data_IF_374204874512
#
_entry.id   IF_374204874512
#
_cell.length_a   1.000
_cell.length_b   1.000
_cell.length_c   1.000
_cell.angle_alpha   90.00
_cell.angle_beta   90.00
_cell.angle_gamma   90.00
#
_symmetry.space_group_name_H-M   'P 1'
#
loop_
_entity.id
_entity.type
_entity.pdbx_description
1 polymer ?
#
# COMPACT_ATOMS: atom_id res chain seq x y z
N UNK A 1 -6.95 16.36 -1.20
CA UNK A 1 -8.08 17.62 -1.37
C UNK A 1 -8.65 17.58 -0.31
N UNK A 2 -9.44 16.32 0.04
CA UNK A 2 -11.00 15.59 0.48
C UNK A 2 -10.36 15.35 2.05
N UNK A 3 -8.98 14.82 2.37
CA UNK A 3 -8.71 14.58 3.37
C UNK A 3 -9.07 12.82 3.43
N UNK A 4 -8.91 12.12 4.45
CA UNK A 4 -8.79 10.69 4.96
C UNK A 4 -10.14 10.12 5.63
N UNK A 5 -10.47 8.84 5.55
CA UNK A 5 -11.96 8.91 6.63
C UNK A 5 -11.14 8.45 8.21
N UNK A 6 -11.64 7.58 8.43
CA UNK A 6 -11.46 6.70 9.84
C UNK A 6 -10.20 6.45 9.72
N UNK A 7 -9.21 6.16 8.70
CA UNK A 7 -8.12 5.30 9.06
C UNK A 7 -7.10 6.37 7.93
N UNK A 8 -6.53 5.76 6.90
CA UNK A 8 -5.82 6.20 5.95
C UNK A 8 -6.55 6.84 4.62
N UNK A 9 -8.02 6.30 4.51
CA UNK A 9 -8.93 5.80 3.30
C UNK A 9 -8.94 7.35 2.68
N UNK A 10 -8.54 8.10 1.06
CA UNK A 10 -8.99 9.19 0.85
C UNK A 10 -10.08 8.81 0.02
N UNK A 11 -11.22 8.38 0.68
CA UNK A 11 -11.94 7.14 -0.53
C UNK A 11 -12.53 8.75 -1.64
N UNK A 12 -12.71 9.78 -1.24
CA UNK A 12 -13.33 10.89 -2.23
C UNK A 12 -12.04 11.47 -3.78
N UNK A 13 -11.11 11.46 -3.11
CA UNK A 13 -10.02 11.94 -3.97
C UNK A 13 -9.45 10.93 -4.64
N UNK A 14 -9.81 9.18 -4.46
CA UNK A 14 -9.17 8.24 -4.87
C UNK A 14 -10.55 8.25 -6.17
N UNK A 15 -11.81 7.93 -5.97
CA UNK A 15 -13.08 8.49 -6.69
C UNK A 15 -12.85 9.36 -7.78
N UNK A 16 -12.07 10.59 -7.52
CA UNK A 16 -11.80 11.46 -8.09
C UNK A 16 -11.07 10.86 -9.55
N UNK A 17 -9.71 10.49 -8.75
CA UNK A 17 -8.78 9.78 -9.81
C UNK A 17 -9.45 8.39 -10.76
N UNK A 18 -9.98 7.45 -10.04
CA UNK A 18 -10.60 6.99 -10.97
C UNK A 18 -11.43 7.31 -12.00
N UNK A 19 -12.39 8.14 -11.97
CA UNK A 19 -13.12 8.85 -12.73
C UNK A 19 -12.82 9.56 -14.00
N UNK A 20 -11.76 10.29 -13.35
CA UNK A 20 -10.39 11.08 -14.76
C UNK A 20 -10.02 10.15 -15.42
N UNK A 21 -9.37 9.08 -14.86
CA UNK A 21 -8.93 7.93 -15.78
C UNK A 21 -9.84 7.21 -16.51
N UNK A 22 -10.90 6.86 -16.43
CA UNK A 22 -12.39 6.25 -16.79
C UNK A 22 -12.65 7.60 -18.29
N UNK A 23 -12.62 8.85 -17.80
CA UNK A 23 -12.40 9.59 -18.94
C UNK A 23 -11.92 9.85 -20.19
N UNK A 24 -10.39 10.14 -19.77
CA UNK A 24 -9.22 9.11 -20.96
C UNK A 24 -9.72 7.78 -21.31
N UNK A 25 -10.25 7.50 -20.57
CA UNK A 25 -10.30 5.30 -21.41
C UNK A 25 -10.82 5.64 -22.23
N UNK A 26 -12.29 6.55 -22.08
CA UNK A 26 -13.76 6.98 -22.43
C UNK A 26 -13.39 7.41 -24.05
N UNK A 27 -12.19 8.52 -23.90
CA UNK A 27 -11.96 9.57 -25.20
C UNK A 27 -11.28 8.41 -26.06
N UNK A 28 -10.20 7.35 -25.39
CA UNK A 28 -9.45 6.66 -25.90
C UNK A 28 -9.98 5.45 -26.94
N UNK A 29 -10.84 5.46 -26.53
CA UNK A 29 -11.67 4.17 -26.87
C UNK A 29 -13.20 4.37 -27.74
N UNK A 30 -13.78 5.71 -27.95
CA UNK A 30 -14.21 6.58 -28.58
C UNK A 30 -15.60 5.90 -27.90
N UNK A 31 -15.68 5.65 -26.55
CA UNK A 31 -16.98 5.40 -26.36
C UNK A 31 -17.78 7.33 -25.92
N UNK A 32 -18.85 6.92 -25.58
CA UNK A 32 -19.77 8.52 -25.79
C UNK A 32 -19.95 8.98 -23.97
N UNK A 33 -19.77 7.95 -22.64
CA UNK A 33 -20.33 7.72 -21.57
C UNK A 33 -19.76 7.15 -20.67
N UNK A 34 -19.88 6.90 -19.12
CA UNK A 34 -19.26 6.41 -18.06
C UNK A 34 -19.98 5.86 -17.16
N UNK A 35 -20.21 4.38 -17.32
CA UNK A 35 -21.12 4.11 -16.11
C UNK A 35 -20.13 3.62 -15.01
N UNK A 36 -20.96 3.86 -14.04
CA UNK A 36 -20.18 3.57 -12.48
C UNK A 36 -21.34 2.49 -11.59
N UNK A 37 -20.93 1.74 -10.69
CA UNK A 37 -21.84 1.15 -10.03
C UNK A 37 -22.05 1.52 -8.73
N UNK A 38 -21.92 2.68 -8.70
CA UNK A 38 -21.82 3.30 -7.57
C UNK A 38 -23.45 3.37 -7.25
N UNK A 39 -24.11 3.23 -5.86
CA UNK A 39 -25.09 3.44 -5.09
C UNK A 39 -25.56 4.68 -4.47
N UNK A 40 -26.30 5.72 -4.03
CA UNK A 40 -26.52 6.33 -3.23
C UNK A 40 -26.59 5.52 -1.32
N UNK A 41 -26.02 6.42 -0.80
CA UNK A 41 -25.96 6.22 0.60
C UNK A 41 -25.22 4.91 1.03
N UNK A 42 -24.76 3.93 -0.04
CA UNK A 42 -24.05 2.64 0.42
C UNK A 42 -22.78 2.87 1.19
N UNK A 43 -21.95 3.98 0.69
CA UNK A 43 -20.94 3.97 1.40
C UNK A 43 -20.93 5.76 2.04
N UNK A 44 -20.36 5.32 3.53
CA UNK A 44 -20.80 6.73 4.28
C UNK A 44 -19.94 7.98 4.29
N UNK A 45 -18.15 7.44 3.02
CA UNK A 45 -17.75 8.41 2.88
C UNK A 45 -17.93 9.06 1.32
N UNK A 46 -17.74 7.84 0.05
CA UNK A 46 -18.12 8.32 -1.41
C UNK A 46 -18.98 8.52 -1.40
N UNK A 47 -19.77 7.80 -1.42
CA UNK A 47 -21.60 7.62 -1.78
C UNK A 47 -22.93 8.45 -1.34
N UNK A 48 -22.06 9.64 -0.58
CA UNK A 48 -23.68 10.53 -0.35
C UNK A 48 -23.71 10.99 -1.37
N UNK A 49 -24.75 11.97 -1.59
CA UNK A 49 -25.77 12.90 -2.36
C UNK A 49 -24.26 14.03 -2.82
N UNK A 50 -24.02 14.74 -1.71
CA UNK A 50 -22.97 15.68 -1.86
C UNK A 50 -21.42 15.11 -2.36
N UNK A 51 -21.09 14.10 -1.99
CA UNK A 51 -20.15 13.56 -2.49
C UNK A 51 -20.00 13.23 -3.90
N UNK A 52 -21.30 12.47 -3.79
CA UNK A 52 -21.14 12.09 -5.56
C UNK A 52 -21.61 13.26 -6.67
N UNK A 53 -21.96 14.27 -6.00
CA UNK A 53 -21.77 15.87 -6.92
C UNK A 53 -20.02 16.34 -7.27
N UNK A 54 -19.71 16.18 -5.65
CA UNK A 54 -18.51 16.32 -5.98
C UNK A 54 -17.86 15.61 -6.93
N UNK A 55 -17.31 14.41 -6.57
CA UNK A 55 -16.83 13.79 -7.64
C UNK A 55 -17.04 13.52 -8.73
N UNK A 56 -18.38 13.67 -9.37
CA UNK A 56 -18.06 14.61 -10.94
C UNK A 56 -17.92 15.50 -11.27
N UNK A 57 -18.11 16.11 -10.14
CA UNK A 57 -17.43 17.89 -10.77
C UNK A 57 -16.25 18.06 -10.77
N UNK A 58 -15.26 17.89 -10.22
CA UNK A 58 -13.86 17.73 -9.44
C UNK A 58 -12.91 16.63 -10.87
N UNK A 59 -13.68 15.80 -10.99
CA UNK A 59 -13.30 14.62 -11.94
C UNK A 59 -14.00 15.44 -13.23
N UNK A 60 -14.72 16.48 -14.02
CA UNK A 60 -15.28 16.92 -15.32
C UNK A 60 -15.75 16.07 -15.65
N UNK A 61 -16.47 14.97 -15.18
CA UNK A 61 -17.51 14.16 -15.86
C UNK A 61 -18.78 14.47 -15.80
N UNK A 62 -19.28 15.12 -15.14
CA UNK A 62 -21.06 15.58 -14.64
C UNK A 62 -21.57 14.87 -15.75
N UNK A 63 -21.83 15.39 -16.86
CA UNK A 63 -22.76 15.27 -17.96
C UNK A 63 -22.49 13.59 -18.55
N UNK A 64 -21.18 12.84 -18.66
CA UNK A 64 -20.78 11.63 -19.09
C UNK A 64 -21.12 10.54 -18.06
N UNK A 65 -20.77 10.50 -16.90
CA UNK A 65 -21.30 9.40 -15.83
C UNK A 65 -22.30 9.21 -15.26
N UNK A 66 -23.24 8.18 -16.04
CA UNK A 66 -24.22 7.22 -15.71
C UNK A 66 -24.04 6.46 -14.36
N UNK A 67 -24.84 6.50 -13.91
CA UNK A 67 -24.87 5.26 -12.34
C UNK A 67 -26.48 4.93 -12.16
N UNK A 68 -26.30 3.68 -13.12
CA UNK A 68 -27.99 2.78 -13.71
C UNK A 68 -28.25 2.75 -12.34
N UNK A 69 -27.70 1.98 -11.55
CA UNK A 69 -28.33 1.37 -10.40
C UNK A 69 -28.98 2.28 -9.23
N UNK A 70 -28.65 3.54 -9.25
CA UNK A 70 -29.33 4.87 -8.42
C UNK A 70 -29.87 6.42 -9.33
N UNK A 71 -29.69 5.75 -10.70
CA UNK A 71 -30.56 7.06 -11.57
C UNK A 71 -31.57 7.72 -11.14
N UNK A 72 -32.50 7.46 -10.22
CA UNK A 72 -34.08 7.45 -10.28
C UNK A 72 -34.14 8.66 -9.43
N UNK A 73 -32.81 8.31 -8.52
CA UNK A 73 -32.48 9.29 -6.93
C UNK A 73 -31.24 10.28 -7.74
N UNK A 74 -30.80 10.54 -8.63
CA UNK A 74 -30.15 11.43 -9.09
C UNK A 74 -30.32 12.49 -10.29
N UNK A 75 -30.30 13.55 -10.59
CA UNK A 75 -30.23 14.68 -11.68
C UNK A 75 -30.05 14.02 -12.90
N UNK A 76 -30.49 14.09 -13.98
CA UNK A 76 -30.46 13.22 -14.94
C UNK A 76 -29.29 14.21 -15.89
N UNK A 77 -28.64 13.14 -16.04
CA UNK A 77 -27.45 13.67 -16.78
C UNK A 77 -27.81 13.90 -18.45
N UNK A 78 -26.96 14.31 -19.52
CA UNK A 78 -27.04 14.41 -20.84
C UNK A 78 -26.95 13.32 -21.30
N UNK A 79 -26.88 11.91 -20.88
CA UNK A 79 -26.65 10.38 -21.50
C UNK A 79 -28.44 10.13 -21.32
N UNK A 80 -29.06 10.57 -20.56
CA UNK A 80 -30.39 10.49 -20.31
C UNK A 80 -31.40 11.22 -20.85
N UNK A 81 -30.80 12.78 -21.09
CA UNK A 81 -31.88 13.71 -21.94
C UNK A 81 -31.60 13.88 -23.13
N UNK A 82 -30.88 13.08 -23.52
CA UNK A 82 -30.53 12.83 -24.67
C UNK A 82 -31.22 11.91 -25.83
N UNK A 83 -31.63 10.89 -24.65
CA UNK A 83 -32.26 9.68 -25.02
C UNK A 83 -31.17 8.87 -25.69
N UNK A 84 -30.22 8.59 -25.30
CA UNK A 84 -28.93 7.72 -25.61
C UNK A 84 -29.06 6.41 -24.68
N UNK A 85 -29.52 7.04 -23.61
CA UNK A 85 -29.96 5.76 -22.52
C UNK A 85 -31.78 5.61 -21.97
N UNK A 86 -32.38 4.77 -21.94
CA UNK A 86 -34.09 5.11 -21.39
C UNK A 86 -33.82 5.51 -19.80
N UNK A 87 -34.09 6.63 -19.23
CA UNK A 87 -34.15 7.03 -17.68
C UNK A 87 -35.11 6.13 -17.29
N UNK A 88 -35.96 5.18 -17.78
CA UNK A 88 -37.28 4.86 -17.13
C UNK A 88 -37.05 3.30 -17.19
N UNK A 89 -35.95 2.76 -17.77
CA UNK A 89 -35.14 1.39 -18.10
C UNK A 89 -34.35 1.04 -16.47
N UNK A 90 -33.42 2.67 -16.17
CA UNK A 90 -32.93 2.56 -14.60
C UNK A 90 -33.20 2.66 -13.53
N UNK A 91 -32.79 2.18 -12.71
CA UNK A 91 -32.58 1.79 -10.98
C UNK A 91 -32.61 2.93 -10.31
N UNK A 92 -33.78 2.76 -9.02
CA UNK A 92 -33.58 3.75 -7.98
C UNK A 92 -33.12 3.19 -6.72
N UNK A 93 -31.64 1.83 -6.70
CA UNK A 93 -31.26 1.35 -5.85
C UNK A 93 -30.99 2.15 -4.79
N UNK A 94 -31.21 1.99 -3.39
CA UNK A 94 -30.45 3.33 -2.64
C UNK A 94 -30.07 2.75 -1.38
N UNK A 95 -28.91 3.25 -0.17
CA UNK A 95 -29.01 2.72 0.97
C UNK A 95 -28.24 1.45 1.36
N UNK A 96 -27.31 0.90 2.09
CA UNK A 96 -26.60 0.50 2.92
C UNK A 96 -26.37 -1.49 1.97
N UNK A 97 -28.03 -1.59 1.92
CA UNK A 97 -28.68 -2.81 1.79
C UNK A 97 -28.08 -3.13 0.48
N UNK A 98 -28.25 -5.11 0.26
CA UNK A 98 -27.36 -5.19 -1.22
C UNK A 98 -27.95 -6.30 -1.87
N UNK A 99 -29.71 -6.18 -1.23
CA UNK A 99 -30.34 -7.64 -1.85
C UNK A 99 -31.21 -7.52 -2.81
N UNK A 100 -31.46 -6.23 -3.29
CA UNK A 100 -31.80 -5.82 -4.69
C UNK A 100 -30.54 -6.18 -5.56
N UNK A 101 -29.35 -6.07 -5.64
CA UNK A 101 -28.40 -6.10 -5.97
C UNK A 101 -27.60 -7.66 -6.42
N UNK A 102 -28.02 -8.25 -5.19
CA UNK A 102 -27.93 -9.70 -5.44
C UNK A 102 -29.12 -10.05 -6.25
N UNK A 103 -30.56 -9.83 -6.14
CA UNK A 103 -31.35 -10.40 -7.00
C UNK A 103 -31.15 -9.77 -8.58
N UNK A 104 -30.46 -9.24 -8.76
CA UNK A 104 -30.16 -8.51 -10.06
C UNK A 104 -28.93 -9.45 -10.59
N UNK A 105 -27.86 -9.49 -9.81
CA UNK A 105 -27.12 -10.66 -9.96
C UNK A 105 -27.36 -11.92 -10.20
N UNK A 106 -28.41 -12.59 -9.52
CA UNK A 106 -29.04 -13.94 -10.22
C UNK A 106 -29.50 -13.88 -11.21
N UNK A 107 -31.02 -12.70 -11.02
CA UNK A 107 -31.31 -12.55 -12.66
C UNK A 107 -30.76 -12.39 -13.92
N UNK A 108 -29.53 -11.88 -13.49
CA UNK A 108 -28.43 -11.88 -15.11
C UNK A 108 -27.66 -13.15 -15.05
N UNK A 109 -28.13 -13.82 -14.17
CA UNK A 109 -27.08 -15.30 -14.39
C UNK A 109 -25.72 -15.53 -13.52
N UNK A 110 -25.17 -14.14 -13.01
CA UNK A 110 -23.91 -14.53 -12.60
C UNK A 110 -23.57 -15.35 -11.65
N UNK A 111 -22.92 -16.30 -12.31
CA UNK A 111 -22.11 -17.21 -11.52
C UNK A 111 -21.69 -17.38 -10.34
N UNK A 112 -20.91 -16.15 -10.30
CA UNK A 112 -19.99 -15.67 -9.11
C UNK A 112 -20.31 -13.88 -9.10
N UNK A 113 -20.61 -13.48 -7.38
CA UNK A 113 -20.82 -12.05 -7.22
C UNK A 113 -19.67 -11.55 -6.75
N UNK A 114 -18.41 -10.98 -7.52
CA UNK A 114 -17.70 -10.32 -6.96
C UNK A 114 -17.49 -9.97 -5.61
N UNK A 115 -16.70 -9.91 -4.75
CA UNK A 115 -16.79 -8.97 -3.18
C UNK A 115 -16.48 -7.69 -3.76
N UNK A 116 -17.46 -7.21 -2.52
CA UNK A 116 -18.30 -5.99 -2.73
C UNK A 116 -17.29 -5.11 -2.57
N UNK A 117 -16.69 -3.94 -3.20
CA UNK A 117 -16.05 -3.28 -3.54
C UNK A 117 -15.81 -2.52 -1.74
N UNK A 118 -15.60 -3.67 -0.80
CA UNK A 118 -14.93 -3.18 0.27
C UNK A 118 -12.99 -3.72 0.62
N UNK A 119 -12.90 -3.91 1.71
CA UNK A 119 -11.26 -4.44 2.12
C UNK A 119 -10.29 -3.18 1.32
N UNK A 120 -10.76 -1.98 1.03
CA UNK A 120 -9.83 -1.37 0.56
C UNK A 120 -8.47 -1.23 1.71
N UNK A 121 -7.06 -1.34 1.27
CA UNK A 121 -5.90 -2.06 2.32
C UNK A 121 -5.82 -0.47 3.15
N UNK A 122 -6.11 0.67 2.15
CA UNK A 122 -6.50 2.12 3.11
C UNK A 122 -7.21 2.22 4.58
N UNK A 123 -8.29 1.53 4.48
CA UNK A 123 -9.17 1.23 5.37
C UNK A 123 -8.45 0.41 6.56
N UNK A 124 -8.00 -0.07 6.73
CA UNK A 124 -6.93 -1.26 7.60
C UNK A 124 -6.18 -0.54 8.23
N UNK A 125 -6.40 -1.12 9.76
CA UNK A 125 -5.34 -0.21 10.37
C UNK A 125 -3.81 -0.06 10.68
N UNK A 126 -3.84 -1.74 9.85
CA UNK A 126 -2.60 -2.80 10.48
C UNK A 126 -1.46 -2.31 9.12
N UNK A 127 -2.68 -1.97 7.69
CA UNK A 127 -1.74 -1.31 6.76
C UNK A 127 -1.84 0.18 7.14
N UNK A 128 -2.95 1.19 7.80
CA UNK A 128 -2.01 2.56 7.88
C UNK A 128 -0.72 2.65 8.58
N UNK A 129 -0.65 1.73 9.62
CA UNK A 129 0.51 1.33 10.76
C UNK A 129 2.07 1.59 9.62
N UNK A 130 1.53 0.69 8.79
CA UNK A 130 2.80 0.53 7.43
C UNK A 130 3.15 1.11 6.60
N UNK A 131 1.96 1.74 6.35
CA UNK A 131 2.20 2.80 5.30
C UNK A 131 2.44 4.38 5.19
N UNK A 132 1.83 4.77 7.14
CA UNK A 132 2.02 6.41 7.25
C UNK A 132 3.50 6.58 7.47
N UNK A 133 4.42 5.54 8.06
CA UNK A 133 5.99 5.65 7.74
C UNK A 133 6.72 5.88 6.31
N UNK A 134 6.27 4.71 5.58
CA UNK A 134 6.28 5.45 4.38
C UNK A 134 6.08 6.46 4.09
N UNK A 135 5.01 7.15 3.85
CA UNK A 135 4.31 8.50 3.75
C UNK A 135 4.97 9.63 4.01
N UNK A 136 5.34 9.49 5.24
CA UNK A 136 6.12 10.19 6.19
C UNK A 136 7.39 10.64 6.46
N UNK A 137 8.20 9.90 5.70
CA UNK A 137 9.89 9.69 5.81
C UNK A 137 10.29 9.75 4.02
N UNK A 138 9.86 8.98 3.12
CA UNK A 138 10.06 8.37 1.59
C UNK A 138 9.99 10.01 1.45
N UNK A 139 10.94 10.57 0.80
CA UNK A 139 11.01 12.10 -0.17
C UNK A 139 9.93 11.82 -1.47
N UNK A 140 10.08 10.23 -1.92
CA UNK A 140 9.06 10.30 -3.07
C UNK A 140 8.61 8.96 -3.23
N UNK A 141 7.40 8.70 -1.94
CA UNK A 141 6.96 7.13 -1.94
C UNK A 141 6.65 6.34 -3.68
N UNK A 142 7.00 5.31 -3.26
CA UNK A 142 7.10 4.70 -4.71
C UNK A 142 6.11 3.53 -4.77
N UNK A 143 5.42 3.19 -5.72
CA UNK A 143 4.44 1.25 -5.60
C UNK A 143 5.44 1.04 -5.35
N UNK A 144 6.80 0.35 -4.97
CA UNK A 144 7.59 -0.34 -4.59
C UNK A 144 7.90 -0.31 -3.01
N UNK A 145 8.11 0.58 -2.35
CA UNK A 145 7.71 1.01 -1.19
C UNK A 145 6.64 0.61 -0.26
N UNK A 146 5.11 0.68 -1.03
CA UNK A 146 4.33 0.13 -0.78
C UNK A 146 4.08 -1.31 -1.02
N UNK A 147 4.76 -2.07 -1.82
CA UNK A 147 4.84 -3.53 -1.82
C UNK A 147 5.89 -3.89 -0.29
N UNK A 148 7.13 -3.58 -0.35
CA UNK A 148 8.06 -3.84 0.68
C UNK A 148 6.91 -3.72 1.79
N UNK A 149 6.37 -2.56 2.27
CA UNK A 149 5.89 -2.10 3.60
C UNK A 149 4.38 -3.54 3.70
N UNK A 150 4.47 -4.37 2.71
CA UNK A 150 3.53 -5.49 3.07
C UNK A 150 4.26 -6.93 3.10
N UNK A 151 5.38 -6.41 3.12
CA UNK A 151 6.39 -8.09 3.41
C UNK A 151 6.68 -7.92 4.76
N UNK A 152 6.99 -9.08 5.31
CA UNK A 152 8.01 -9.48 6.51
C UNK A 152 7.47 -8.60 8.13
N UNK A 153 8.02 -8.08 8.45
CA UNK A 153 7.75 -7.15 10.12
C UNK A 153 8.98 -5.75 9.40
N UNK A 154 8.54 -4.66 9.86
CA UNK A 154 8.69 -3.44 9.60
C UNK A 154 8.99 -2.72 10.57
N UNK A 155 10.48 -2.05 10.35
CA UNK A 155 11.00 -1.51 11.76
C UNK A 155 11.70 -0.27 11.13
N UNK A 156 10.89 0.88 12.26
CA UNK A 156 11.73 2.47 11.47
C UNK A 156 12.64 2.91 13.03
N UNK A 157 13.51 3.49 12.74
CA UNK A 157 14.53 4.61 13.83
C UNK A 157 14.60 5.76 12.52
N UNK A 158 14.17 6.77 13.46
CA UNK A 158 13.96 7.67 12.70
C UNK A 158 13.05 7.50 11.22
N UNK A 159 13.92 7.96 10.27
CA UNK A 159 13.77 8.31 8.91
C UNK A 159 14.36 6.94 8.41
N UNK A 160 14.98 5.87 8.97
CA UNK A 160 15.98 4.63 8.35
C UNK A 160 14.76 3.47 8.48
N UNK A 161 14.57 2.43 7.97
CA UNK A 161 13.18 1.34 7.42
C UNK A 161 14.27 0.30 7.17
N UNK A 162 14.01 -0.51 8.42
CA UNK A 162 13.97 -1.95 7.97
C UNK A 162 13.00 -2.71 7.88
N UNK A 163 13.05 -4.07 7.21
CA UNK A 163 12.16 -5.09 6.76
C UNK A 163 12.89 -6.44 7.22
N UNK A 164 12.67 -7.40 8.04
CA UNK A 164 12.56 -8.78 8.41
C UNK A 164 11.67 -9.51 7.48
N UNK A 165 12.38 -10.55 6.75
CA UNK A 165 11.35 -11.55 6.71
C UNK A 165 11.22 -12.39 8.04
N UNK A 166 10.08 -12.99 8.10
CA UNK A 166 9.46 -13.71 8.93
C UNK A 166 9.72 -15.22 8.33
N UNK A 167 9.55 -15.33 7.66
CA UNK A 167 9.21 -17.24 6.71
C UNK A 167 10.63 -17.01 5.24
N UNK A 168 10.67 -18.06 4.91
CA UNK A 168 11.05 -17.76 3.32
C UNK A 168 10.15 -17.78 2.02
N UNK A 169 9.15 -17.22 1.73
CA UNK A 169 8.37 -16.62 1.09
C UNK A 169 8.87 -15.47 1.32
N UNK A 170 8.69 -14.58 2.52
CA UNK A 170 8.94 -13.00 2.49
C UNK A 170 9.98 -12.87 2.29
N UNK A 171 11.36 -13.76 2.37
CA UNK A 171 12.64 -13.25 1.76
C UNK A 171 12.81 -13.65 0.48
N UNK A 172 12.57 -14.96 0.10
CA UNK A 172 12.32 -14.48 -1.62
C UNK A 172 11.47 -13.14 -2.21
N UNK A 173 10.08 -12.80 -1.64
CA UNK A 173 9.59 -11.90 -1.97
C UNK A 173 10.39 -10.12 -1.25
N UNK A 174 11.14 -10.12 -0.58
CA UNK A 174 11.91 -9.10 -0.17
C UNK A 174 13.24 -8.92 -1.13
N UNK A 175 13.62 -9.82 -1.60
CA UNK A 175 14.80 -9.89 -2.59
C UNK A 175 14.03 -9.88 -4.27
N UNK A 176 12.99 -9.80 -4.62
CA UNK A 176 12.46 -9.79 -5.47
C UNK A 176 11.83 -8.15 -5.46
N UNK A 177 11.73 -7.78 -4.63
CA UNK A 177 11.30 -6.28 -4.89
C UNK A 177 12.02 -5.29 -4.05
N UNK A 178 12.71 -5.70 -3.40
CA UNK A 178 13.82 -4.35 -3.27
C UNK A 178 15.03 -3.69 -4.60
N UNK A 179 14.88 -2.54 -4.19
CA UNK A 179 15.91 -1.60 -5.33
C UNK A 179 17.18 -2.24 -5.49
N UNK A 180 17.73 -1.39 -6.25
CA UNK A 180 19.71 -1.79 -6.30
C UNK A 180 20.03 -1.45 -5.14
N UNK A 181 20.06 -0.36 -4.69
CA UNK A 181 20.62 0.31 -3.87
C UNK A 181 20.42 -0.03 -2.30
N UNK A 182 19.24 -1.15 -2.10
CA UNK A 182 19.20 -1.34 -0.91
C UNK A 182 19.88 -2.22 -0.26
N UNK A 183 20.23 -2.29 0.55
CA UNK A 183 20.94 -3.18 1.61
C UNK A 183 20.11 -4.44 1.97
N UNK A 184 21.05 -5.39 1.71
CA UNK A 184 20.46 -6.81 1.89
C UNK A 184 21.15 -7.75 3.07
N UNK A 185 20.46 -7.87 4.64
CA UNK A 185 21.10 -8.68 5.16
C UNK A 185 21.20 -9.73 5.52
N UNK A 186 22.02 -11.08 6.00
CA UNK A 186 22.18 -12.07 5.96
C UNK A 186 23.50 -12.98 6.99
N UNK A 187 22.93 -13.51 7.69
CA UNK A 187 23.65 -14.03 8.41
C UNK A 187 24.52 -15.33 7.89
N UNK A 188 25.48 -15.15 8.30
CA UNK A 188 26.45 -16.31 8.06
C UNK A 188 27.11 -17.46 8.69
N UNK A 189 26.92 -18.82 8.80
CA UNK A 189 26.65 -19.47 9.43
C UNK A 189 25.51 -20.35 10.37
N UNK A 190 24.74 -18.68 10.67
CA UNK A 190 23.38 -19.43 11.22
C UNK A 190 22.24 -19.17 10.20
N UNK A 191 21.12 -20.43 10.29
CA UNK A 191 20.13 -20.10 9.94
C UNK A 191 18.86 -18.79 10.22
N UNK A 192 18.62 -17.43 9.34
CA UNK A 192 18.27 -16.60 9.66
C UNK A 192 17.40 -15.62 9.05
N UNK A 193 16.33 -14.83 9.04
CA UNK A 193 15.79 -14.02 8.23
C UNK A 193 16.87 -13.12 7.28
N UNK A 194 16.54 -12.86 5.85
CA UNK A 194 16.94 -11.91 5.20
C UNK A 194 16.45 -10.71 5.88
N UNK A 195 17.57 -9.76 5.81
CA UNK A 195 16.59 -8.11 6.19
C UNK A 195 17.07 -7.20 4.87
N UNK A 196 16.21 -6.18 4.61
CA UNK A 196 16.20 -5.20 3.56
C UNK A 196 16.73 -4.18 4.89
N UNK A 197 17.44 -3.30 4.63
CA UNK A 197 17.84 -1.78 4.76
C UNK A 197 17.33 -0.77 3.37
N UNK A 198 16.08 -0.19 3.70
CA UNK A 198 15.71 0.79 2.48
C UNK A 198 16.47 2.12 2.05
N UNK A 199 17.38 2.17 1.36
CA UNK A 199 18.03 3.40 1.08
C UNK A 199 16.82 4.52 0.14
N UNK A 200 16.34 5.38 0.98
CA UNK A 200 15.84 6.56 0.26
C UNK A 200 16.80 7.73 -0.62
N UNK A 201 16.41 7.89 -1.36
CA UNK A 201 17.63 8.80 -2.52
C UNK A 201 17.97 9.80 -1.83
N UNK A 202 19.11 10.04 -1.79
CA UNK A 202 20.28 11.12 -0.93
C UNK A 202 20.73 10.77 0.19
N UNK A 203 20.23 9.11 1.05
CA UNK A 203 20.39 9.11 2.45
C UNK A 203 21.14 7.62 2.05
N UNK A 204 21.90 7.73 2.17
CA UNK A 204 22.90 6.69 2.39
C UNK A 204 23.06 6.27 3.72
N UNK A 205 23.25 5.01 4.54
CA UNK A 205 23.23 4.51 5.75
C UNK A 205 24.79 4.47 6.11
N UNK A 206 25.46 5.23 7.43
CA UNK A 206 26.95 5.10 7.67
C UNK A 206 26.48 3.56 8.09
N UNK A 207 28.46 3.53 8.12
CA UNK A 207 28.61 2.53 8.29
C UNK A 207 27.91 1.63 9.99
N UNK A 208 28.00 2.68 10.92
CA UNK A 208 27.96 2.71 11.94
C UNK A 208 26.10 2.10 12.52
N UNK A 209 25.35 2.70 11.44
CA UNK A 209 23.83 2.49 11.13
C UNK A 209 23.79 1.35 10.33
N UNK A 210 24.67 0.55 9.84
CA UNK A 210 24.79 -0.54 9.02
C UNK A 210 25.11 -1.72 10.41
N UNK A 211 26.25 -1.33 11.04
CA UNK A 211 26.92 -2.61 11.77
C UNK A 211 25.34 -2.82 13.07
N UNK A 212 24.62 -1.78 13.27
CA UNK A 212 23.28 -1.30 14.75
C UNK A 212 22.64 -1.97 13.79
N UNK A 213 22.00 -1.88 12.69
CA UNK A 213 20.98 -3.02 12.12
C UNK A 213 21.50 -4.68 11.80
N UNK A 214 22.80 -4.86 11.85
CA UNK A 214 23.41 -6.18 11.61
C UNK A 214 23.36 -6.76 13.21
N UNK A 215 23.50 -6.63 14.22
CA UNK A 215 23.47 -6.46 15.19
C UNK A 215 21.53 -7.05 15.88
N UNK A 216 21.31 -6.23 14.88
CA UNK A 216 19.37 -6.13 15.25
C UNK A 216 18.82 -7.25 13.89
N UNK A 217 19.34 -7.76 12.79
CA UNK A 217 19.12 -8.98 12.14
C UNK A 217 19.23 -9.71 12.41
N UNK A 218 20.59 -9.87 13.55
CA UNK A 218 21.30 -11.57 14.27
C UNK A 218 20.24 -11.68 15.16
N UNK A 219 19.95 -10.97 15.94
CA UNK A 219 18.73 -11.02 17.07
C UNK A 219 17.66 -12.04 16.31
N UNK A 220 17.28 -12.01 15.45
CA UNK A 220 15.80 -12.86 14.33
C UNK A 220 16.43 -14.16 14.44
N UNK A 221 17.34 -14.69 14.90
CA UNK A 221 18.26 -16.05 14.45
C UNK A 221 18.16 -16.57 15.77
N UNK A 222 17.67 -17.59 16.28
CA UNK A 222 17.25 -18.12 17.94
C UNK A 222 18.43 -18.46 17.83
N UNK A 223 19.23 -19.77 16.60
CA UNK A 223 20.54 -20.33 16.92
C UNK A 223 21.62 -19.51 17.38
N UNK A 224 21.94 -18.00 16.46
CA UNK A 224 22.40 -17.01 16.96
C UNK A 224 22.82 -16.68 17.99
N UNK A 225 21.09 -16.35 18.91
CA UNK A 225 21.14 -15.68 19.85
C UNK A 225 21.49 -16.94 21.34
N UNK A 226 21.57 -18.30 21.12
CA UNK A 226 21.57 -19.40 21.98
C UNK A 226 22.99 -19.64 21.83
N UNK A 227 23.68 -19.37 20.90
CA UNK A 227 25.23 -19.19 21.14
C UNK A 227 26.44 -18.29 21.87
N UNK A 228 25.63 -17.33 22.33
CA UNK A 228 26.07 -16.47 22.92
C UNK A 228 27.54 -16.10 22.77
N UNK A 229 27.98 -15.90 21.29
CA UNK A 229 29.02 -15.35 21.18
C UNK A 229 28.32 -14.28 19.48
N UNK A 230 29.56 -13.52 18.90
CA UNK A 230 29.55 -12.65 18.00
C UNK A 230 29.63 -13.73 16.41
N UNK A 231 28.16 -12.65 15.85
CA UNK A 231 28.14 -13.51 14.67
C UNK A 231 28.31 -13.01 13.75
N UNK A 232 28.86 -13.19 12.15
CA UNK A 232 28.90 -12.75 11.30
C UNK A 232 27.77 -12.07 10.19
N UNK A 233 27.55 -10.79 10.02
CA UNK A 233 26.79 -10.21 9.14
C UNK A 233 26.94 -10.22 7.62
N UNK A 234 26.49 -10.39 7.03
CA UNK A 234 26.92 -10.25 5.58
C UNK A 234 26.06 -9.08 5.41
N UNK A 235 26.54 -7.89 4.62
CA UNK A 235 25.73 -6.70 3.95
C UNK A 235 26.00 -6.82 2.91
N UNK A 236 25.24 -6.55 1.90
CA UNK A 236 25.38 -6.33 0.34
C UNK A 236 24.62 -5.34 0.01
N UNK A 237 24.57 -4.57 -1.67
CA UNK A 237 23.66 -4.15 -2.23
C UNK A 237 22.44 -4.95 -2.98
N UNK A 238 21.69 -4.82 -3.26
CA UNK A 238 20.67 -5.55 -3.92
C UNK A 238 21.24 -5.72 -5.15
N UNK A 239 22.05 -4.85 -6.03
CA UNK A 239 22.14 -5.31 -7.34
C UNK A 239 23.64 -5.90 -7.22
N UNK A 240 24.43 -5.74 -6.31
CA UNK A 240 25.46 -6.83 -6.62
C UNK A 240 25.32 -8.05 -6.06
N UNK A 241 24.09 -8.61 -5.20
CA UNK A 241 23.68 -9.92 -5.08
C UNK A 241 22.77 -10.10 -6.44
N UNK A 242 22.27 -9.56 -7.64
CA UNK A 242 21.86 -9.70 -8.55
C UNK A 242 22.61 -10.20 -9.54
N UNK A 243 23.66 -9.09 -9.96
CA UNK A 243 24.92 -9.47 -11.01
C UNK A 243 25.81 -11.42 -10.67
N UNK A 244 25.37 -11.50 -9.43
CA UNK A 244 26.11 -12.76 -9.35
C UNK A 244 24.94 -13.70 -10.08
N UNK A 245 23.95 -13.82 -10.25
CA UNK A 245 23.04 -14.88 -10.39
C UNK A 245 22.15 -15.86 -9.11
N UNK A 246 21.44 -16.44 -10.02
CA UNK A 246 20.31 -17.56 -9.05
C UNK A 246 21.23 -18.42 -8.54
N UNK A 247 22.35 -18.33 -8.75
CA UNK A 247 23.33 -19.89 -8.38
C UNK A 247 23.38 -20.05 -7.14
N UNK A 248 22.08 -20.87 -6.52
CA UNK A 248 21.49 -21.23 -5.11
C UNK A 248 22.49 -21.69 -4.28
N UNK A 249 23.78 -21.41 -4.44
CA UNK A 249 25.04 -21.30 -3.05
C UNK A 249 25.21 -20.22 -2.43
N UNK A 250 24.24 -20.69 -0.95
CA UNK A 250 24.55 -19.64 0.36
C UNK A 250 25.88 -18.93 0.61
N UNK A 251 26.79 -19.33 -0.76
CA UNK A 251 28.50 -19.31 0.19
C UNK A 251 29.45 -18.94 -0.53
N UNK A 252 29.11 -18.34 -1.62
CA UNK A 252 29.51 -17.54 -2.82
C UNK A 252 29.88 -16.00 -1.68
N UNK A 253 31.13 -15.66 -2.14
CA UNK A 253 31.59 -14.06 -1.90
C UNK A 253 31.13 -13.10 -3.00
N UNK A 254 30.36 -12.13 -2.21
CA UNK A 254 29.43 -11.23 -3.21
C UNK A 254 30.45 -9.73 -3.40
N UNK A 255 30.75 -9.35 -4.54
CA UNK A 255 31.18 -8.04 -5.00
C UNK A 255 30.85 -6.84 -4.14
N UNK A 256 31.75 -6.36 -3.45
CA UNK A 256 31.59 -4.92 -2.28
C UNK A 256 30.66 -5.54 -1.25
N UNK A 257 30.74 -6.86 -0.68
CA UNK A 257 30.29 -7.42 0.64
C UNK A 257 30.99 -6.80 1.72
N UNK A 258 30.15 -6.45 2.52
CA UNK A 258 30.86 -5.78 3.92
C UNK A 258 30.15 -7.23 4.84
N UNK A 259 31.61 -7.32 5.71
CA UNK A 259 31.18 -8.10 6.99
C UNK A 259 31.13 -7.23 8.48
N UNK A 260 30.27 -7.83 9.01
CA UNK A 260 30.25 -7.12 10.02
C UNK A 260 30.12 -8.32 11.29
N UNK A 261 30.74 -8.19 12.68
CA UNK A 261 31.08 -8.99 13.47
C UNK A 261 30.53 -8.80 14.19
N UNK A 262 29.17 -9.47 14.59
CA UNK A 262 28.15 -8.28 15.80
C UNK A 262 27.36 -9.19 17.19
N UNK A 263 27.38 -8.51 18.27
CA UNK A 263 26.48 -9.57 19.15
C UNK A 263 25.25 -9.41 18.70
N UNK A 264 24.54 -10.34 18.81
CA UNK A 264 23.05 -10.29 18.59
C UNK A 264 22.09 -10.20 19.25
N UNK A 265 21.61 -8.39 19.08
CA UNK A 265 20.84 -7.28 19.79
C UNK A 265 19.03 -7.03 19.59
N UNK A 266 18.55 -6.83 20.18
CA UNK A 266 17.10 -7.23 20.03
C UNK A 266 17.36 -4.82 20.10
N UNK A 267 17.94 -4.76 21.24
CA UNK A 267 17.47 -3.16 21.71
C UNK A 267 18.96 -2.28 21.59
N UNK A 268 18.93 -2.37 20.39
CA UNK A 268 20.50 -1.65 19.66
C UNK A 268 20.33 -0.07 20.27
N UNK A 269 21.74 0.47 19.80
CA UNK A 269 21.63 2.02 20.42
C UNK A 269 20.59 2.93 19.37
N UNK A 270 20.43 2.66 17.80
CA UNK A 270 19.34 2.97 17.32
C UNK A 270 18.02 2.68 17.59
N UNK A 271 17.49 2.18 18.16
CA UNK A 271 16.15 1.75 18.88
C UNK A 271 15.22 1.12 17.66
N UNK A 272 15.47 0.42 16.89
CA UNK A 272 14.33 -0.15 15.67
C UNK A 272 13.04 -0.23 16.35
N UNK A 273 11.82 0.15 15.93
CA UNK A 273 10.67 -0.38 16.85
C UNK A 273 9.30 -0.11 15.62
N UNK A 274 8.47 -1.06 15.80
CA UNK A 274 7.07 -1.63 14.98
C UNK A 274 6.90 0.23 15.25
N UNK A 275 6.12 0.82 14.06
CA UNK A 275 5.05 2.06 14.41
C UNK A 275 3.45 1.20 14.68
N UNK A 276 3.02 1.97 16.26
CA UNK A 276 1.86 0.88 16.53
C UNK A 276 0.75 2.15 16.25
N UNK A 277 -0.58 1.30 15.72
CA UNK A 277 -1.65 2.18 15.53
C UNK A 277 -2.09 3.10 16.51
N UNK A 278 -2.33 3.31 17.82
CA UNK A 278 -2.60 4.58 18.27
C UNK A 278 -1.73 5.87 18.22
N UNK A 279 -0.08 5.40 17.60
CA UNK A 279 0.77 6.93 17.34
C UNK A 279 0.40 7.35 15.88
N UNK A 280 0.34 6.51 15.26
CA UNK A 280 0.19 6.50 13.68
C UNK A 280 -1.46 7.30 13.61
N UNK A 281 -2.16 7.17 14.40
CA UNK A 281 -3.89 7.17 14.61
C UNK A 281 -3.45 9.55 14.55
N UNK A 282 -2.74 9.12 15.76
CA UNK A 282 -2.58 10.86 16.15
C UNK A 282 -1.82 11.30 15.40
N UNK A 283 -0.65 11.21 14.57
CA UNK A 283 0.20 11.34 13.95
C UNK A 283 -0.43 11.83 12.40
N UNK A 284 -1.40 11.29 11.86
CA UNK A 284 -2.18 11.48 10.68
C UNK A 284 -3.27 12.43 11.24
N UNK A 285 -3.73 12.25 12.25
CA UNK A 285 -5.11 13.85 12.69
C UNK A 285 -3.88 14.56 12.78
N UNK A 286 -3.57 15.03 13.67
CA UNK A 286 -1.99 16.16 13.03
C UNK A 286 -1.86 16.31 12.05
N UNK A 287 -1.43 15.91 10.40
CA UNK A 287 -1.02 16.26 9.74
C UNK A 287 -2.59 16.80 8.61
N UNK A 288 -3.77 16.04 8.77
CA UNK A 288 -4.77 16.54 8.71
C UNK A 288 -5.51 17.83 9.06
N UNK A 289 -5.22 18.16 10.05
CA UNK A 289 -5.20 19.70 10.34
C UNK A 289 -4.52 20.17 10.18
N UNK A 290 -3.38 20.18 9.91
CA UNK A 290 -2.29 21.74 9.75
C UNK A 290 -2.50 21.75 8.17
N UNK A 291 -3.28 20.33 7.52
CA UNK A 291 -3.22 20.87 6.07
C UNK A 291 -4.88 21.59 5.63
N UNK A 292 -5.42 21.63 6.85
CA UNK A 292 -6.80 22.23 6.66
C UNK A 292 -6.54 23.89 7.51
N UNK A 293 -5.82 24.06 7.62
CA UNK A 293 -5.11 25.63 8.63
C UNK A 293 -4.47 26.20 7.42
#
# INVERSE_FOLDING_TARGET
VYGFGKVLNPCVDCKIIMMRKASEMMHRYGARFIISGEVLGQRPMSQRQDTLNVIRRDADVREVLLRPLCAKHLDPTEVELSGLVDRERLLGIKGRGRSEQLALAKHYGFAEVPTPGGGCKLAEKENARRYWPVLKFSPKPSVRDFKLSNIGRQYWAEDKWMIVGRNQMDNTALLKVCGDDDLIFRLRGFPGPIAVGRQFEGKAWAQEEIADAAAFTASFSPKAVQSGQDVTVRVSCAADLRKQGDSGSEQGPVANEMLFTVTPCRQTPIGWCESEWPVVREEIRADMRDKRA
#
